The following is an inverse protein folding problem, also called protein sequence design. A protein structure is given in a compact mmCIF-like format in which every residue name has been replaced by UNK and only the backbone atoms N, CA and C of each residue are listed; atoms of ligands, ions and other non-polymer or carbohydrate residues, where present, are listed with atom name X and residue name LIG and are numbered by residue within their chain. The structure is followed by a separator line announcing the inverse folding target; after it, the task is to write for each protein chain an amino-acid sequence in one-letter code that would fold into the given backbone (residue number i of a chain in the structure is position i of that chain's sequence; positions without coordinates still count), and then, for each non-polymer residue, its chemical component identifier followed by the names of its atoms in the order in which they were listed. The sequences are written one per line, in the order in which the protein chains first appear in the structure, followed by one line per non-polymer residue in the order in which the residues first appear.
data_IF_700985595135
#
_entry.id   IF_700985595135
#
_cell.length_a   1.000
_cell.length_b   1.000
_cell.length_c   1.000
_cell.angle_alpha   90.00
_cell.angle_beta   90.00
_cell.angle_gamma   90.00
#
_symmetry.space_group_name_H-M   'P 1'
#
loop_
_entity.id
_entity.type
_entity.pdbx_description
1 polymer ?
#
# COMPACT_ATOMS: atom_id res chain seq x y z
N UNK A 1 40.92 43.55 56.77
CA UNK A 1 40.29 41.97 56.63
C UNK A 1 41.45 40.68 56.19
N UNK A 2 41.81 40.14 57.04
CA UNK A 2 43.08 39.29 56.88
C UNK A 2 42.76 38.74 55.78
N UNK A 3 44.12 38.77 54.79
CA UNK A 3 44.45 38.53 53.55
C UNK A 3 44.28 37.22 53.32
N UNK A 4 44.49 36.34 54.06
CA UNK A 4 43.86 35.02 53.99
C UNK A 4 42.52 35.01 53.30
N UNK A 5 41.39 35.51 53.92
CA UNK A 5 40.22 35.26 53.41
C UNK A 5 39.88 36.56 51.99
N UNK A 6 40.76 37.09 52.05
CA UNK A 6 40.84 37.72 49.97
C UNK A 6 40.88 36.93 48.90
N UNK A 7 42.29 35.90 49.57
CA UNK A 7 43.07 35.07 48.96
C UNK A 7 41.96 34.03 48.12
N UNK A 8 40.93 33.38 49.67
CA UNK A 8 39.93 32.47 49.62
C UNK A 8 38.57 32.85 48.94
N UNK A 9 38.02 34.09 49.27
CA UNK A 9 37.30 34.59 48.14
C UNK A 9 37.43 34.90 46.66
N UNK A 10 38.78 34.99 46.31
CA UNK A 10 39.07 34.91 44.96
C UNK A 10 39.63 33.48 44.49
N UNK A 11 39.77 32.63 45.12
CA UNK A 11 39.84 31.31 44.90
C UNK A 11 38.31 30.27 44.31
N UNK A 12 37.56 30.87 45.50
CA UNK A 12 36.13 30.06 45.48
C UNK A 12 35.34 31.27 43.88
N UNK A 13 35.72 32.37 44.11
CA UNK A 13 35.07 32.95 42.48
C UNK A 13 35.40 32.36 41.47
N UNK A 14 36.92 32.27 41.03
CA UNK A 14 37.64 31.53 39.50
C UNK A 14 37.03 30.13 39.84
N UNK A 15 37.08 29.53 41.00
CA UNK A 15 36.16 28.00 40.59
C UNK A 15 35.17 28.15 40.36
N UNK A 16 34.14 28.95 40.51
CA UNK A 16 32.59 29.01 40.25
C UNK A 16 32.31 29.58 38.76
N UNK A 17 33.65 30.57 38.39
CA UNK A 17 33.44 30.86 37.05
C UNK A 17 33.96 29.62 35.99
N UNK A 18 34.66 28.78 36.61
CA UNK A 18 35.33 27.99 35.71
C UNK A 18 34.10 26.56 35.86
N UNK A 19 33.36 26.87 36.69
CA UNK A 19 32.16 25.77 36.47
C UNK A 19 31.24 26.36 35.55
N UNK A 20 30.87 27.68 35.58
CA UNK A 20 30.33 27.76 34.62
C UNK A 20 30.55 27.96 33.09
N UNK A 21 31.62 28.27 32.94
CA UNK A 21 32.20 28.29 31.51
C UNK A 21 32.25 26.62 31.30
N UNK A 22 32.40 25.67 31.79
CA UNK A 22 32.49 24.53 31.63
C UNK A 22 31.01 23.97 31.64
N UNK A 23 30.57 24.25 32.47
CA UNK A 23 28.75 23.78 31.96
C UNK A 23 28.31 24.44 30.38
N UNK A 24 28.59 25.49 30.41
CA UNK A 24 28.60 26.41 28.93
C UNK A 24 29.13 25.80 27.88
N UNK A 25 30.15 24.92 28.15
CA UNK A 25 30.90 23.96 27.30
C UNK A 25 30.32 22.84 26.71
N UNK A 26 29.97 21.84 27.53
CA UNK A 26 29.02 20.89 27.72
C UNK A 26 27.75 21.49 26.67
N UNK A 27 26.98 22.48 27.55
CA UNK A 27 26.08 22.24 26.78
C UNK A 27 25.91 23.09 25.28
N UNK A 28 26.94 23.28 24.92
CA UNK A 28 27.15 23.56 23.38
C UNK A 28 27.07 22.71 22.50
N UNK A 29 27.71 21.65 23.47
CA UNK A 29 27.73 20.17 22.63
C UNK A 29 26.74 19.41 22.50
N UNK A 30 25.44 20.05 22.84
CA UNK A 30 24.39 19.74 23.00
C UNK A 30 22.92 20.32 21.99
N UNK A 31 23.27 20.40 21.35
CA UNK A 31 22.49 20.96 20.18
C UNK A 31 22.56 19.79 19.61
N UNK A 32 20.65 19.73 19.78
CA UNK A 32 20.01 18.53 18.97
C UNK A 32 20.57 18.91 17.13
N UNK A 33 20.79 17.56 16.63
CA UNK A 33 20.92 17.87 14.96
C UNK A 33 19.52 18.34 14.24
N UNK A 34 19.88 19.55 13.31
CA UNK A 34 18.67 19.88 12.16
C UNK A 34 17.52 18.83 12.16
N UNK A 35 16.67 19.37 12.32
CA UNK A 35 15.61 18.19 12.02
C UNK A 35 15.06 18.27 10.30
N UNK A 36 14.90 16.99 10.28
CA UNK A 36 14.79 16.62 8.59
C UNK A 36 14.13 17.29 7.35
N UNK A 37 14.82 17.59 6.45
CA UNK A 37 14.60 18.43 5.19
C UNK A 37 13.66 18.47 4.40
N UNK A 38 13.21 19.59 4.62
CA UNK A 38 11.32 19.60 4.28
C UNK A 38 11.39 19.12 2.77
N UNK A 39 10.25 18.04 3.06
CA UNK A 39 9.87 17.71 1.92
C UNK A 39 8.70 18.68 0.74
N UNK A 40 9.66 18.58 -0.21
CA UNK A 40 9.25 19.49 -1.52
C UNK A 40 7.78 18.44 -1.83
N UNK A 41 6.90 19.13 -2.03
CA UNK A 41 5.55 18.62 -2.56
C UNK A 41 5.76 18.85 -4.26
N UNK A 42 6.14 17.39 -4.62
CA UNK A 42 5.75 17.22 -5.90
C UNK A 42 4.12 17.66 -6.06
N UNK A 43 4.31 18.31 -7.03
CA UNK A 43 2.62 19.31 -7.07
C UNK A 43 1.94 17.56 -7.72
N UNK A 44 0.69 17.70 -6.98
CA UNK A 44 -0.03 16.28 -7.28
C UNK A 44 -1.24 17.10 -8.19
N UNK A 45 -1.48 16.23 -9.54
CA UNK A 45 -2.77 17.21 -9.94
C UNK A 45 -3.85 16.75 -9.47
N UNK A 46 -4.84 17.71 -9.24
CA UNK A 46 -5.96 17.83 -8.79
C UNK A 46 -6.73 16.86 -8.89
N UNK A 47 -7.36 16.41 -8.02
CA UNK A 47 -8.23 14.90 -7.91
C UNK A 47 -7.08 13.37 -7.62
N UNK A 48 -6.02 13.19 -7.94
CA UNK A 48 -5.09 11.97 -8.33
C UNK A 48 -4.43 11.68 -6.89
N UNK A 49 -3.37 12.82 -6.67
CA UNK A 49 -2.92 12.80 -5.77
C UNK A 49 -2.86 13.91 -4.74
N UNK A 50 -2.86 13.88 -3.39
CA UNK A 50 -2.84 14.53 -2.31
C UNK A 50 -1.76 14.82 -2.32
N UNK A 51 -0.79 16.12 -2.03
CA UNK A 51 0.48 17.10 -1.10
C UNK A 51 0.85 16.28 -0.21
N UNK A 52 1.74 15.50 -0.30
CA UNK A 52 2.31 14.37 0.63
C UNK A 52 2.05 12.64 0.49
N UNK A 53 1.39 12.66 -0.47
CA UNK A 53 0.89 10.93 -0.85
C UNK A 53 1.88 10.02 -1.27
N UNK A 54 3.32 10.69 -1.32
CA UNK A 54 4.07 9.62 -2.37
C UNK A 54 5.28 10.00 -0.93
N UNK A 55 5.98 9.40 -0.69
CA UNK A 55 7.95 9.47 -0.17
C UNK A 55 8.54 9.89 -1.07
N UNK A 56 9.69 9.88 -1.01
CA UNK A 56 11.20 10.62 -1.94
C UNK A 56 11.11 9.73 -3.33
N UNK A 57 10.44 9.92 -4.49
CA UNK A 57 10.37 9.65 -5.87
C UNK A 57 11.13 8.31 -6.13
N UNK A 58 10.77 7.62 -6.82
CA UNK A 58 11.87 6.14 -7.28
C UNK A 58 11.59 6.74 -8.73
N UNK A 59 13.05 5.95 -9.67
CA UNK A 59 12.76 5.52 -10.54
C UNK A 59 12.73 3.92 -11.06
N UNK A 60 12.22 3.89 -12.21
CA UNK A 60 11.95 2.62 -12.51
C UNK A 60 12.85 1.77 -13.13
N UNK A 61 13.02 0.44 -11.99
CA UNK A 61 13.79 -0.15 -12.63
C UNK A 61 13.40 -1.58 -13.42
N UNK A 62 14.78 -2.53 -14.22
CA UNK A 62 14.18 -3.39 -15.02
C UNK A 62 13.46 -4.80 -14.43
N UNK A 63 14.40 -4.79 -13.06
CA UNK A 63 14.10 -6.11 -12.39
C UNK A 63 13.06 -5.96 -11.50
N UNK A 64 12.46 -6.77 -10.88
CA UNK A 64 11.52 -6.28 -9.91
C UNK A 64 12.46 -6.54 -8.59
N UNK A 65 11.95 -5.56 -7.57
CA UNK A 65 12.81 -4.99 -6.67
C UNK A 65 11.74 -6.13 -5.07
N UNK A 66 12.24 -6.86 -4.53
CA UNK A 66 11.44 -7.42 -3.40
C UNK A 66 11.44 -6.36 -2.06
N UNK A 67 10.47 -5.87 -1.68
CA UNK A 67 10.67 -4.84 -0.25
C UNK A 67 10.25 -5.76 0.86
N UNK A 68 10.69 -6.37 1.57
CA UNK A 68 10.77 -6.63 2.62
C UNK A 68 10.33 -6.76 3.90
N UNK A 69 9.48 -6.99 4.56
CA UNK A 69 8.82 -6.00 5.91
C UNK A 69 8.81 -5.08 5.83
N UNK A 70 7.38 -4.58 4.65
CA UNK A 70 6.76 -3.22 4.79
C UNK A 70 5.57 -3.19 6.06
N UNK A 71 5.63 -2.31 5.88
CA UNK A 71 4.23 -2.23 7.11
C UNK A 71 3.37 -1.43 6.89
N UNK A 72 1.79 -1.27 6.32
CA UNK A 72 0.44 -1.07 5.97
C UNK A 72 0.59 0.32 6.93
N UNK A 73 0.44 1.03 6.29
CA UNK A 73 0.15 2.89 6.46
C UNK A 73 -1.94 2.89 6.96
N UNK A 74 -2.66 2.57 7.94
CA UNK A 74 -3.72 2.54 8.21
C UNK A 74 -4.30 4.19 7.60
N UNK A 75 -5.09 4.60 6.88
CA UNK A 75 -5.79 5.29 6.00
C UNK A 75 -6.67 5.31 5.75
N UNK A 76 -8.38 6.14 5.26
CA UNK A 76 -8.97 6.09 5.02
C UNK A 76 -9.47 5.84 3.38
N UNK A 77 -8.24 6.48 2.63
CA UNK A 77 -7.80 6.65 1.30
C UNK A 77 -7.45 5.33 1.10
N UNK A 78 -7.03 3.39 1.29
CA UNK A 78 -6.97 2.70 1.14
C UNK A 78 -8.04 1.95 0.85
N UNK A 79 -7.91 1.57 -0.46
CA UNK A 79 -8.90 0.43 -1.32
C UNK A 79 -8.37 -0.90 -1.04
N UNK A 80 -8.76 -1.83 -2.02
CA UNK A 80 -8.51 -3.05 -1.85
C UNK A 80 -7.17 -4.04 -2.30
N UNK A 81 -6.74 -2.74 -3.96
CA UNK A 81 -6.15 -2.84 -4.69
C UNK A 81 -4.98 -1.57 -4.35
N UNK A 82 -5.33 -0.63 -4.13
CA UNK A 82 -4.50 0.41 -3.73
C UNK A 82 -4.31 0.83 -2.42
N UNK A 83 -3.14 0.43 -2.19
CA UNK A 83 -2.57 0.46 -0.91
C UNK A 83 -1.73 1.64 -0.10
N UNK A 84 -1.51 2.27 0.94
CA UNK A 84 0.02 2.97 1.58
C UNK A 84 0.28 2.37 2.29
N UNK A 85 1.65 1.97 2.21
CA UNK A 85 2.94 1.06 2.98
C UNK A 85 3.85 2.05 2.75
N UNK A 86 4.34 1.90 4.46
CA UNK A 86 5.98 2.30 4.71
C UNK A 86 7.02 1.16 4.51
N UNK A 87 8.02 1.77 4.05
CA UNK A 87 9.01 0.95 3.43
C UNK A 87 10.22 1.79 4.05
N UNK A 88 11.27 1.27 5.01
CA UNK A 88 12.16 2.44 5.40
C UNK A 88 11.58 3.48 6.47
N UNK A 89 11.96 4.54 5.92
CA UNK A 89 11.50 5.70 6.38
C UNK A 89 10.08 6.69 5.74
N UNK A 90 9.89 5.72 4.59
CA UNK A 90 9.04 6.38 3.41
C UNK A 90 7.74 5.81 3.54
N UNK A 91 6.88 6.43 2.90
CA UNK A 91 5.63 5.87 2.56
C UNK A 91 5.21 6.15 1.06
N UNK A 92 4.85 4.93 0.52
CA UNK A 92 4.46 5.06 -1.19
C UNK A 92 2.70 4.31 -1.03
N UNK A 93 1.93 5.04 -2.26
CA UNK A 93 0.74 4.06 -3.02
C UNK A 93 1.18 3.09 -3.64
N UNK A 94 0.57 2.28 -3.55
CA UNK A 94 0.75 1.02 -4.48
C UNK A 94 -0.36 0.26 -5.45
N UNK A 95 -0.75 0.48 -6.38
CA UNK A 95 -1.73 0.16 -7.35
C UNK A 95 -1.68 -1.11 -7.64
N UNK A 96 -2.19 -2.50 -7.51
CA UNK A 96 -2.24 -3.75 -7.52
C UNK A 96 -2.44 -4.26 -9.41
N UNK A 97 -1.17 -4.66 -9.84
CA UNK A 97 -1.47 -5.16 -11.12
C UNK A 97 -2.50 -6.28 -11.08
N UNK A 98 -3.03 -6.94 -11.72
CA UNK A 98 -4.06 -7.59 -12.21
C UNK A 98 -5.41 -7.64 -11.80
N UNK A 99 -5.42 -6.75 -10.89
CA UNK A 99 -6.82 -6.83 -10.46
C UNK A 99 -7.29 -5.21 -10.72
N UNK A 100 -8.72 -5.39 -10.31
CA UNK A 100 -9.29 -3.65 -10.48
C UNK A 100 -10.29 -3.89 -9.09
N UNK A 101 -10.31 -3.92 -7.74
CA UNK A 101 -11.39 -4.03 -6.86
C UNK A 101 -12.15 -3.19 -6.50
N UNK A 102 -13.24 -3.82 -6.24
CA UNK A 102 -14.58 -2.42 -5.82
C UNK A 102 -14.13 -1.38 -5.14
N UNK A 103 -14.65 -0.56 -5.83
CA UNK A 103 -14.77 1.37 -5.13
C UNK A 103 -15.25 1.24 -3.89
N UNK A 104 -14.64 2.07 -3.06
CA UNK A 104 -15.46 2.06 -1.45
C UNK A 104 -15.78 3.32 -1.39
N UNK A 105 -16.65 4.15 -2.57
CA UNK A 105 -16.87 5.42 -1.95
C UNK A 105 -17.61 5.45 -4.02
N UNK A 106 -18.58 6.76 -3.91
CA UNK A 106 -19.12 7.57 -5.33
C UNK A 106 -18.27 8.51 -5.33
N UNK A 107 -16.92 8.32 -5.29
CA UNK A 107 -15.66 9.46 -6.01
C UNK A 107 -15.52 9.43 -7.22
N UNK A 108 -15.69 8.53 -7.69
CA UNK A 108 -15.41 7.76 -9.51
C UNK A 108 -17.05 7.43 -9.71
N UNK A 109 -17.98 7.89 -9.65
CA UNK A 109 -18.82 7.29 -9.90
C UNK A 109 -19.32 6.38 -11.44
N UNK A 110 -18.41 6.85 -12.21
CA UNK A 110 -18.10 6.15 -13.59
C UNK A 110 -17.26 4.92 -13.29
N UNK A 111 -16.79 4.74 -12.46
CA UNK A 111 -15.96 3.04 -12.00
C UNK A 111 -16.97 2.32 -11.13
N UNK A 112 -17.44 3.07 -10.52
CA UNK A 112 -18.84 2.09 -9.87
C UNK A 112 -19.92 1.11 -10.29
N UNK A 113 -20.42 2.69 -11.73
CA UNK A 113 -21.25 2.31 -12.49
C UNK A 113 -20.77 1.11 -13.54
N UNK A 114 -19.58 1.01 -14.16
CA UNK A 114 -18.68 0.28 -15.09
C UNK A 114 -18.92 -1.18 -14.13
N UNK A 115 -18.30 -1.27 -12.78
CA UNK A 115 -18.05 -2.25 -11.76
C UNK A 115 -19.55 -2.57 -11.88
N UNK A 116 -20.63 -2.20 -11.75
CA UNK A 116 -22.47 -2.64 -11.59
C UNK A 116 -22.37 -3.17 -12.27
N UNK A 117 -22.20 -3.04 -13.74
CA UNK A 117 -22.54 -3.78 -15.16
C UNK A 117 -22.05 -5.12 -15.21
N UNK A 118 -21.02 -4.83 -14.50
CA UNK A 118 -19.86 -6.04 -15.00
C UNK A 118 -20.14 -7.51 -13.99
N UNK A 119 -20.52 -7.34 -12.93
CA UNK A 119 -20.57 -7.77 -11.84
C UNK A 119 -22.21 -7.92 -11.76
N UNK A 120 -23.48 -7.18 -12.47
CA UNK A 120 -24.66 -7.04 -12.22
C UNK A 120 -24.90 -7.35 -11.01
N UNK A 121 -25.17 -6.05 -10.47
CA UNK A 121 -25.07 -5.25 -9.02
C UNK A 121 -25.73 -3.93 -9.35
N UNK A 122 -25.90 -3.72 -7.95
CA UNK A 122 -26.45 -2.06 -7.91
C UNK A 122 -24.95 -0.93 -7.36
N UNK A 123 -25.06 0.02 -7.91
CA UNK A 123 -23.91 0.86 -7.37
C UNK A 123 -23.71 0.78 -5.61
N UNK A 124 -24.95 0.55 -5.36
CA UNK A 124 -24.75 0.51 -3.79
C UNK A 124 -23.94 -0.41 -3.25
N UNK A 125 -24.43 -2.12 -3.82
CA UNK A 125 -23.78 -2.94 -3.83
C UNK A 125 -22.56 -3.15 -4.24
N UNK A 126 -22.04 -2.48 -4.55
CA UNK A 126 -20.44 -2.24 -5.43
C UNK A 126 -19.72 -1.51 -4.23
N UNK A 127 -20.39 -0.41 -3.89
CA UNK A 127 -19.91 0.43 -2.89
C UNK A 127 -20.05 -0.10 -1.39
N UNK A 128 -19.99 -0.88 -0.81
CA UNK A 128 -20.92 -1.66 0.47
C UNK A 128 -19.42 -2.57 0.30
N UNK A 129 -19.49 -3.42 -0.47
CA UNK A 129 -18.81 -4.79 -1.07
C UNK A 129 -17.62 -4.47 -1.49
N UNK A 130 -16.62 -3.11 -1.94
CA UNK A 130 -15.59 -2.58 -1.41
C UNK A 130 -15.05 -2.00 -0.90
N UNK A 131 -15.74 -1.34 0.55
CA UNK A 131 -15.34 -0.98 2.00
C UNK A 131 -15.27 -2.66 2.68
N UNK A 132 -15.74 -3.78 2.60
CA UNK A 132 -15.85 -4.97 3.29
C UNK A 132 -14.65 -5.48 2.75
N UNK A 133 -13.77 -5.38 1.30
CA UNK A 133 -13.15 -5.87 0.65
C UNK A 133 -11.32 -5.11 1.60
N UNK A 134 -11.80 -3.95 1.14
CA UNK A 134 -10.68 -2.55 2.36
C UNK A 134 -10.58 -3.12 3.46
N UNK A 135 -11.46 -3.53 4.14
CA UNK A 135 -11.45 -3.71 5.61
C UNK A 135 -11.14 -5.09 5.75
N UNK A 136 -11.30 -6.08 4.75
CA UNK A 136 -10.54 -7.39 4.78
C UNK A 136 -9.00 -7.36 4.00
N UNK A 137 -8.49 -6.27 3.73
CA UNK A 137 -7.13 -6.32 2.83
C UNK A 137 -6.40 -5.69 4.23
N UNK A 138 -7.13 -4.88 4.97
CA UNK A 138 -6.19 -3.71 6.08
C UNK A 138 -6.26 -4.82 6.88
N UNK A 139 -7.15 -5.85 7.44
CA UNK A 139 -6.56 -6.20 8.84
C UNK A 139 -6.00 -8.00 8.21
N UNK A 140 -5.78 -8.29 7.10
CA UNK A 140 -4.84 -9.59 6.11
C UNK A 140 -3.72 -8.75 6.47
N UNK A 141 -3.29 -7.85 6.00
CA UNK A 141 -1.96 -7.24 5.80
C UNK A 141 -1.70 -6.41 7.54
N UNK A 142 -2.64 -6.64 7.94
CA UNK A 142 -1.57 -6.19 9.61
C UNK A 142 -1.11 -7.30 10.36
N UNK A 143 -1.93 -8.38 9.96
CA UNK A 143 -2.23 -9.76 10.69
C UNK A 143 -1.07 -10.84 10.30
N UNK A 144 -0.67 -10.08 8.97
CA UNK A 144 0.56 -11.19 8.24
C UNK A 144 1.64 -10.56 7.23
N UNK A 145 2.50 -10.88 7.63
CA UNK A 145 3.60 -10.76 6.98
C UNK A 145 3.81 -10.58 5.17
N UNK A 146 4.30 -9.91 4.66
CA UNK A 146 3.98 -9.42 3.18
C UNK A 146 5.11 -8.53 3.27
N UNK A 147 5.37 -9.31 1.35
CA UNK A 147 6.14 -8.40 0.09
C UNK A 147 5.61 -7.66 -0.49
N UNK A 148 6.22 -6.81 -0.85
CA UNK A 148 5.23 -5.70 -1.97
C UNK A 148 6.90 -5.75 -3.15
N UNK A 149 6.51 -6.49 -4.19
CA UNK A 149 7.41 -6.59 -5.43
C UNK A 149 7.17 -5.43 -6.29
N UNK A 150 7.64 -4.75 -6.58
CA UNK A 150 7.77 -3.52 -7.56
C UNK A 150 9.24 -3.28 -8.52
N UNK A 151 8.48 -2.74 -9.46
CA UNK A 151 9.58 -2.38 -10.65
C UNK A 151 10.01 -0.85 -10.51
N UNK A 152 9.36 -0.15 -9.68
CA UNK A 152 8.59 1.44 -9.38
C UNK A 152 8.28 1.95 -10.68
N UNK A 153 7.44 1.43 -11.67
CA UNK A 153 6.89 1.79 -12.29
C UNK A 153 5.90 2.87 -11.96
N UNK A 154 5.38 3.84 -12.20
CA UNK A 154 4.26 4.98 -12.05
C UNK A 154 3.52 4.64 -12.92
N UNK A 155 2.24 4.85 -11.93
CA UNK A 155 0.52 4.53 -12.17
C UNK A 155 0.71 6.09 -13.34
N UNK A 156 0.37 6.07 -14.12
CA UNK A 156 0.72 7.22 -15.76
C UNK A 156 -0.31 8.86 -14.30
N UNK A 157 0.34 9.53 -14.65
CA UNK A 157 -0.23 10.81 -14.16
C UNK A 157 -0.27 11.34 -12.79
N UNK A 158 0.16 10.17 -11.93
CA UNK A 158 0.07 10.02 -10.46
C UNK A 158 1.75 9.82 -9.68
N UNK A 159 1.43 9.87 -8.04
CA UNK A 159 2.66 10.01 -7.89
C UNK A 159 2.56 8.09 -7.28
N UNK A 160 1.85 7.28 -7.48
CA UNK A 160 1.65 6.00 -7.36
C UNK A 160 2.36 5.18 -8.04
N UNK A 161 3.23 4.02 -7.34
CA UNK A 161 3.55 2.72 -8.41
C UNK A 161 3.21 1.08 -8.36
N UNK A 162 3.24 0.63 -9.37
CA UNK A 162 2.68 -0.38 -9.77
C UNK A 162 3.19 -1.75 -8.44
N UNK A 163 2.36 -2.80 -7.97
CA UNK A 163 3.17 -3.62 -7.75
C UNK A 163 2.45 -5.06 -7.77
N UNK A 164 2.98 -6.08 -7.29
CA UNK A 164 2.37 -7.36 -7.06
C UNK A 164 2.55 -7.67 -5.62
N UNK A 165 1.70 -7.95 -4.77
CA UNK A 165 1.66 -8.22 -2.96
C UNK A 165 1.92 -9.66 -2.34
N UNK A 166 3.12 -10.29 -2.38
CA UNK A 166 2.84 -11.72 -1.50
C UNK A 166 2.25 -11.41 -0.20
N UNK A 167 1.28 -12.15 0.26
CA UNK A 167 1.00 -12.19 1.59
C UNK A 167 1.34 -13.71 2.40
N UNK A 168 2.03 -13.78 3.43
CA UNK A 168 2.41 -15.30 3.97
C UNK A 168 1.05 -15.77 4.60
N UNK A 169 0.22 -16.71 4.03
CA UNK A 169 -0.55 -17.82 4.79
C UNK A 169 0.05 -19.01 5.33
N UNK A 170 -0.59 -19.44 6.24
CA UNK A 170 -0.32 -21.21 6.79
C UNK A 170 0.35 -21.96 5.47
N UNK A 171 -0.50 -22.07 4.63
CA UNK A 171 -0.25 -23.07 3.59
C UNK A 171 1.03 -22.45 2.33
N UNK A 172 1.46 -21.17 2.51
CA UNK A 172 2.87 -20.43 1.83
C UNK A 172 2.40 -19.49 1.18
N UNK A 173 2.87 -18.21 1.26
CA UNK A 173 2.65 -16.83 0.03
C UNK A 173 1.64 -17.25 -1.01
N UNK A 174 0.67 -16.48 -0.79
CA UNK A 174 -0.34 -16.11 -1.84
C UNK A 174 0.02 -14.70 -2.31
N UNK A 175 -0.24 -14.52 -3.61
CA UNK A 175 -0.84 -13.42 -3.91
C UNK A 175 -2.27 -12.52 -3.85
N UNK A 176 -2.12 -11.20 -3.20
CA UNK A 176 -3.04 -10.60 -2.87
C UNK A 176 -4.32 -10.34 -3.80
N UNK A 177 -3.92 -10.33 -5.32
CA UNK A 177 -4.78 -10.39 -5.96
C UNK A 177 -5.28 -11.85 -6.03
N UNK A 178 -5.09 -13.05 -5.95
CA UNK A 178 -5.76 -14.19 -5.80
C UNK A 178 -6.71 -14.33 -5.02
N UNK A 179 -6.48 -13.49 -3.69
CA UNK A 179 -6.94 -13.53 -2.25
C UNK A 179 -8.04 -12.56 -2.71
N UNK A 180 -8.59 -11.60 -3.48
CA UNK A 180 -9.36 -10.43 -3.60
C UNK A 180 -10.27 -11.47 -4.58
N UNK A 181 -9.65 -11.71 -5.83
CA UNK A 181 -10.95 -12.16 -6.82
C UNK A 181 -11.41 -13.88 -6.26
N UNK A 182 -11.00 -14.61 -5.47
CA UNK A 182 -11.43 -15.69 -5.09
C UNK A 182 -12.69 -15.04 -3.85
N UNK A 183 -12.28 -14.21 -3.35
CA UNK A 183 -13.45 -13.32 -2.65
C UNK A 183 -14.50 -12.80 -3.06
N UNK A 184 -14.31 -12.13 -4.59
CA UNK A 184 -15.04 -11.72 -5.08
C UNK A 184 -14.80 -10.37 -4.55
N UNK A 185 -13.88 -9.76 -4.42
CA UNK A 185 -13.60 -7.98 -4.21
C UNK A 185 -13.00 -7.48 -5.48
N UNK A 186 -12.62 -8.32 -6.23
CA UNK A 186 -11.88 -7.46 -7.17
C UNK A 186 -12.45 -7.98 -8.65
N UNK A 187 -12.51 -7.67 -10.14
CA UNK A 187 -12.32 -8.34 -11.50
C UNK A 187 -10.62 -8.14 -11.65
N UNK A 188 -10.96 -9.37 -12.40
CA UNK A 188 -9.27 -9.66 -13.36
C UNK A 188 -9.10 -8.50 -14.31
N UNK A 189 -8.53 -7.32 -13.54
CA UNK A 189 -7.81 -6.26 -14.29
C UNK A 189 -6.82 -6.30 -15.71
N UNK A 190 -6.81 -5.31 -16.59
CA UNK A 190 -6.40 -5.46 -17.81
C UNK A 190 -4.61 -5.32 -17.63
N UNK A 191 -4.22 -4.32 -16.57
CA UNK A 191 -2.69 -4.36 -16.42
C UNK A 191 -2.13 -5.73 -15.98
N UNK A 192 -1.14 -6.45 -16.64
CA UNK A 192 -0.60 -7.40 -16.56
C UNK A 192 0.64 -7.32 -16.63
N UNK A 193 1.98 -8.12 -15.67
CA UNK A 193 3.34 -8.28 -15.29
C UNK A 193 3.92 -9.62 -15.15
N UNK A 194 5.14 -9.82 -15.24
CA UNK A 194 5.91 -10.87 -15.41
C UNK A 194 5.90 -10.89 -13.28
N UNK A 195 5.47 -12.18 -13.14
CA UNK A 195 5.91 -12.46 -11.74
C UNK A 195 7.32 -13.14 -10.72
N UNK A 196 7.80 -12.03 -10.23
CA UNK A 196 9.05 -12.55 -9.82
C UNK A 196 9.13 -13.87 -9.26
N UNK A 197 9.97 -14.26 -9.62
CA UNK A 197 10.40 -15.91 -9.04
C UNK A 197 8.98 -16.74 -8.94
N UNK A 198 8.48 -16.74 -9.80
CA UNK A 198 7.55 -17.68 -10.36
C UNK A 198 7.46 -18.78 -11.39
N UNK A 199 6.70 -19.76 -11.71
CA UNK A 199 7.11 -20.56 -12.95
C UNK A 199 5.87 -20.12 -14.07
N UNK A 200 4.82 -19.36 -13.38
CA UNK A 200 3.69 -19.17 -14.76
C UNK A 200 4.29 -18.32 -15.38
N UNK A 201 4.39 -17.54 -16.62
CA UNK A 201 4.01 -17.00 -17.48
C UNK A 201 2.74 -15.61 -17.07
N UNK A 202 2.71 -14.56 -17.79
CA UNK A 202 2.14 -13.87 -17.59
C UNK A 202 0.80 -14.23 -18.13
N UNK A 203 0.33 -14.68 -19.22
CA UNK A 203 -1.02 -15.42 -19.87
C UNK A 203 -1.25 -16.88 -18.77
N UNK A 204 -0.35 -17.36 -18.13
CA UNK A 204 -0.63 -18.49 -17.71
C UNK A 204 -1.48 -18.28 -16.03
N UNK A 205 -0.82 -17.18 -15.55
CA UNK A 205 -1.45 -16.58 -14.05
C UNK A 205 -2.57 -16.16 -14.51
N UNK A 206 -2.72 -14.90 -15.50
CA UNK A 206 -4.01 -14.46 -15.99
C UNK A 206 -5.35 -16.12 -16.53
N UNK A 207 -4.76 -16.67 -16.70
CA UNK A 207 -5.94 -17.85 -16.92
C UNK A 207 -6.31 -18.19 -15.34
N UNK A 208 -4.73 -18.46 -14.64
CA UNK A 208 -5.88 -18.78 -13.22
C UNK A 208 -6.68 -17.93 -12.37
N UNK A 209 -6.36 -16.83 -12.32
CA UNK A 209 -6.97 -15.41 -11.70
C UNK A 209 -8.79 -15.78 -12.98
N UNK A 210 -8.44 -16.11 -14.26
CA UNK A 210 -10.10 -16.12 -14.70
C UNK A 210 -10.97 -17.41 -13.97
N UNK A 211 -10.06 -18.64 -13.43
CA UNK A 211 -10.75 -20.01 -13.16
C UNK A 211 -10.96 -19.48 -11.72
N UNK A 212 -10.27 -18.88 -11.09
CA UNK A 212 -10.34 -18.38 -9.55
C UNK A 212 -11.54 -17.53 -9.92
N UNK A 213 -12.18 -16.43 -10.72
CA UNK A 213 -13.51 -15.33 -10.73
C UNK A 213 -14.36 -16.58 -10.72
N UNK A 214 -14.08 -17.18 -12.03
CA UNK A 214 -15.00 -17.98 -12.51
C UNK A 214 -15.69 -19.27 -11.48
N UNK A 215 -14.66 -19.45 -10.14
CA UNK A 215 -15.05 -20.03 -9.06
C UNK A 215 -15.85 -19.34 -8.10
N UNK A 216 -15.11 -18.00 -7.56
CA UNK A 216 -16.10 -17.46 -7.08
C UNK A 216 -17.75 -16.76 -7.60
N UNK A 217 -17.89 -16.31 -8.69
CA UNK A 217 -19.12 -16.49 -9.33
C UNK A 217 -20.02 -17.41 -9.33
N UNK A 218 -19.36 -18.64 -9.12
CA UNK A 218 -20.21 -19.98 -8.84
C UNK A 218 -20.35 -20.70 -7.46
N UNK A 219 -19.70 -19.93 -6.70
CA UNK A 219 -19.53 -19.93 -5.15
C UNK A 219 -20.41 -18.82 -4.71
N UNK A 220 -21.00 -17.67 -5.56
CA UNK A 220 -21.13 -16.29 -4.70
C UNK A 220 -20.65 -15.99 -3.96
N UNK A 221 -19.20 -15.95 -3.92
CA UNK A 221 -18.36 -15.05 -2.89
C UNK A 221 -18.87 -13.56 -3.36
N UNK A 222 -18.88 -12.90 -2.18
CA UNK A 222 -18.54 -11.06 -2.12
C UNK A 222 -19.75 -10.80 -3.26
N UNK A 223 -19.31 -10.03 -4.23
CA UNK A 223 -20.21 -9.39 -4.74
C UNK A 223 -20.52 -10.09 -6.01
N UNK A 224 -20.10 -11.48 -5.75
CA UNK A 224 -21.27 -12.55 -6.72
C UNK A 224 -22.88 -13.01 -5.80
N UNK A 225 -22.76 -13.08 -4.78
CA UNK A 225 -24.06 -13.18 -3.89
C UNK A 225 -24.93 -12.28 -4.10
N UNK A 226 -24.63 -10.81 -4.56
CA UNK A 226 -25.77 -10.11 -5.06
C UNK A 226 -25.97 -9.59 -6.21
N UNK A 227 -24.97 -10.52 -7.18
CA UNK A 227 -25.19 -10.51 -8.54
C UNK A 227 -26.97 -11.49 -9.24
N UNK A 228 -27.64 -10.23 -9.69
CA UNK A 228 -28.91 -10.94 -10.53
C UNK A 228 -28.67 -12.26 -11.19
N UNK A 229 -28.85 -13.23 -11.17
CA UNK A 229 -28.32 -14.38 -11.96
C UNK A 229 -28.93 -14.76 -12.99
N UNK A 230 -27.77 -14.50 -13.73
CA UNK A 230 -27.93 -15.46 -14.81
C UNK A 230 -27.95 -16.78 -15.02
N UNK A 231 -28.84 -17.55 -16.17
CA UNK A 231 -28.17 -19.05 -16.00
C UNK A 231 -27.05 -19.14 -16.14
N UNK A 232 -26.57 -20.57 -15.75
CA UNK A 232 -24.93 -21.48 -16.27
C UNK A 232 -25.28 -21.35 -17.34
N UNK A 233 -24.26 -20.94 -17.79
CA UNK A 233 -23.96 -20.43 -19.01
C UNK A 233 -23.82 -22.08 -19.86
N UNK A 234 -24.40 -22.43 -20.70
CA UNK A 234 -24.72 -23.37 -21.36
C UNK A 234 -23.26 -24.24 -21.83
N UNK A 235 -22.55 -25.38 -20.75
CA UNK A 235 -21.95 -26.21 -21.44
C UNK A 235 -21.76 -26.59 -22.55
N UNK A 236 -19.93 -25.89 -23.05
CA UNK A 236 -19.70 -25.58 -24.47
C UNK A 236 -20.40 -27.39 -24.69
N UNK A 237 -21.20 -27.40 -26.35
CA UNK A 237 -21.60 -28.66 -26.80
C UNK A 237 -19.77 -29.54 -27.15
N UNK A 238 -20.00 -30.79 -26.94
CA UNK A 238 -18.82 -31.12 -27.47
C UNK A 238 -18.99 -31.08 -28.82
N UNK A 239 -17.71 -30.37 -29.50
CA UNK A 239 -17.51 -30.76 -31.27
C UNK A 239 -17.91 -32.12 -31.49
N UNK A 240 -18.79 -32.25 -32.34
CA UNK A 240 -18.50 -33.98 -33.06
C UNK A 240 -17.64 -33.23 -34.17
N UNK A 241 -17.24 -34.05 -34.90
CA UNK A 241 -16.04 -34.59 -35.96
C UNK A 241 -17.02 -34.32 -37.01
#
# INVERSE_FOLDING_TARGET
MPFRTALLNLAITFMLLLVVVLAGVVMRERRPAPQPALKIPVAGIPGYSRPGEGGVPRQTVEKFQILPSPALVETSANEADTLRIRYGGEEYVFVLYYVDALETSMDHPQRVAEQGRWFQVSEKDVVETGRDAALYVSQLLKDNHFNVLTRWERVPNTVRYYAVIKVQQPQGPVYLADLLVRRGYARVGSLMTELPDDHRDQAGYLAELKALDQRARQAKSGIWARSVGLPASPAAKPRTN
#
